data_IF_740184914008
#
_entry.id   IF_740184914008
#
_cell.length_a   1.000
_cell.length_b   1.000
_cell.length_c   1.000
_cell.angle_alpha   90.00
_cell.angle_beta   90.00
_cell.angle_gamma   90.00
#
_symmetry.space_group_name_H-M   'P 1'
#
loop_
_entity.id
_entity.type
_entity.pdbx_description
1 polymer ?
#
# COMPACT_ATOMS: atom_id res chain seq x y z
N UNK A 1 39.88 -22.68 -9.85
CA UNK A 1 38.63 -22.09 -10.21
C UNK A 1 38.10 -20.80 -10.45
N UNK A 2 37.92 -20.61 -11.44
CA UNK A 2 37.30 -18.66 -11.94
C UNK A 2 36.06 -18.58 -11.42
N UNK A 3 35.99 -17.89 -10.56
CA UNK A 3 34.35 -17.46 -10.24
C UNK A 3 34.01 -16.22 -10.91
N UNK A 4 33.16 -16.78 -12.13
CA UNK A 4 32.54 -15.54 -12.78
C UNK A 4 31.18 -15.06 -12.08
N UNK A 5 31.83 -13.75 -11.95
CA UNK A 5 30.28 -12.98 -10.67
C UNK A 5 29.63 -12.57 -11.96
N UNK A 6 28.76 -13.02 -11.72
CA UNK A 6 27.21 -12.58 -12.50
C UNK A 6 26.99 -11.37 -12.25
N UNK A 7 27.07 -9.83 -13.00
CA UNK A 7 26.54 -8.50 -12.82
C UNK A 7 25.29 -8.69 -12.60
N UNK A 8 24.17 -8.41 -11.96
CA UNK A 8 22.76 -8.81 -11.76
C UNK A 8 22.39 -7.15 -12.77
N UNK A 9 21.83 -7.10 -13.58
CA UNK A 9 21.80 -5.91 -14.92
C UNK A 9 20.46 -5.39 -14.30
N UNK A 10 19.55 -5.63 -13.15
CA UNK A 10 18.70 -5.02 -12.80
C UNK A 10 19.34 -4.25 -11.65
N UNK A 11 20.02 -4.52 -11.17
CA UNK A 11 20.86 -3.25 -9.89
C UNK A 11 21.93 -2.36 -10.53
N UNK A 12 22.19 -2.47 -11.86
CA UNK A 12 22.54 -1.34 -12.89
C UNK A 12 22.01 -0.32 -13.29
N UNK A 13 20.74 -0.44 -13.26
CA UNK A 13 19.48 0.57 -13.93
C UNK A 13 19.54 1.68 -12.49
N UNK A 14 19.18 2.96 -13.24
CA UNK A 14 18.88 3.69 -11.95
C UNK A 14 18.13 3.77 -11.07
N UNK A 15 17.91 3.95 -9.79
CA UNK A 15 16.55 4.05 -9.00
C UNK A 15 15.43 3.82 -9.05
N UNK A 16 15.61 4.91 -9.72
CA UNK A 16 13.83 5.54 -10.74
C UNK A 16 13.30 4.08 -11.08
N UNK A 17 13.96 3.80 -12.08
CA UNK A 17 13.78 2.30 -13.10
C UNK A 17 13.52 1.17 -12.69
N UNK A 18 14.64 1.11 -11.27
CA UNK A 18 14.26 0.05 -10.53
C UNK A 18 12.59 0.28 -10.06
N UNK A 19 12.42 1.21 -9.27
CA UNK A 19 11.38 1.30 -8.48
C UNK A 19 9.97 1.31 -9.76
N UNK A 20 10.18 1.65 -10.54
CA UNK A 20 9.03 1.63 -11.35
C UNK A 20 9.05 0.03 -11.87
N UNK A 21 10.11 -0.86 -12.31
CA UNK A 21 10.15 -1.99 -12.03
C UNK A 21 9.11 -2.87 -10.98
N UNK A 22 9.66 -2.63 -9.85
CA UNK A 22 9.00 -3.26 -8.87
C UNK A 22 7.70 -2.94 -8.38
N UNK A 23 7.39 -1.78 -8.67
CA UNK A 23 5.69 -1.22 -8.55
C UNK A 23 4.67 -2.16 -9.41
N UNK A 24 5.40 -1.80 -11.37
CA UNK A 24 4.60 -3.11 -11.88
C UNK A 24 4.63 -4.45 -11.95
N UNK A 25 5.84 -4.77 -11.10
CA UNK A 25 6.45 -6.33 -10.55
C UNK A 25 5.54 -7.32 -9.93
N UNK A 26 4.60 -5.94 -8.50
CA UNK A 26 4.02 -5.92 -7.79
C UNK A 26 1.99 -5.57 -7.90
N UNK A 27 1.84 -5.06 -9.03
CA UNK A 27 0.51 -4.56 -9.39
C UNK A 27 0.18 -5.74 -9.67
N UNK A 28 -1.32 -6.03 -8.99
CA UNK A 28 -2.44 -6.75 -8.79
C UNK A 28 -2.13 -8.08 -8.22
N UNK A 29 -0.67 -8.28 -7.38
CA UNK A 29 -0.41 -9.35 -6.36
C UNK A 29 -1.16 -9.48 -5.37
N UNK A 30 -2.11 -10.56 -5.23
CA UNK A 30 -2.89 -11.11 -4.23
C UNK A 30 -2.50 -11.70 -3.19
N UNK A 31 -2.45 -10.97 -1.81
CA UNK A 31 -1.39 -12.05 -0.64
C UNK A 31 -2.56 -12.70 0.03
N UNK A 32 -2.65 -14.08 0.28
CA UNK A 32 -3.30 -14.70 1.02
C UNK A 32 -3.01 -14.95 2.30
N UNK A 33 -3.44 -14.48 3.66
CA UNK A 33 -2.99 -14.45 4.95
C UNK A 33 -3.07 -15.54 5.14
N UNK A 34 -4.07 -16.26 5.18
CA UNK A 34 -4.35 -17.54 5.93
C UNK A 34 -3.19 -18.52 4.74
N UNK A 35 -3.05 -18.61 4.13
CA UNK A 35 -1.92 -19.51 3.52
C UNK A 35 -0.52 -19.53 4.34
N UNK A 36 -0.22 -20.64 5.27
CA UNK A 36 0.70 -20.43 6.15
C UNK A 36 1.77 -20.42 5.22
N UNK A 37 2.38 -20.77 4.08
CA UNK A 37 3.52 -20.30 3.24
C UNK A 37 3.51 -19.73 2.67
N UNK A 38 3.60 -18.35 3.31
CA UNK A 38 3.93 -17.01 2.58
C UNK A 38 5.32 -17.07 2.24
N UNK A 39 5.20 -16.99 0.54
CA UNK A 39 6.45 -16.85 0.22
C UNK A 39 6.46 -15.24 0.19
N UNK A 40 7.13 -14.52 0.63
CA UNK A 40 7.51 -13.32 0.11
C UNK A 40 7.57 -13.35 -1.11
N UNK A 41 6.53 -12.55 -2.40
CA UNK A 41 7.37 -12.79 -4.17
C UNK A 41 8.95 -12.96 -4.35
N UNK A 42 9.16 -13.80 -5.02
CA UNK A 42 10.76 -14.08 -5.07
C UNK A 42 11.42 -12.59 -4.97
N UNK A 43 10.90 -11.55 -5.51
CA UNK A 43 11.58 -10.06 -5.62
C UNK A 43 12.07 -9.76 -4.42
N UNK A 44 11.16 -10.25 -3.14
CA UNK A 44 11.78 -9.55 -1.96
C UNK A 44 12.95 -10.64 -1.38
N UNK A 45 12.78 -11.81 -1.61
CA UNK A 45 14.04 -12.88 -2.00
C UNK A 45 15.06 -12.91 -2.09
N UNK A 46 15.53 -11.96 -3.62
CA UNK A 46 16.06 -12.07 -4.16
C UNK A 46 17.67 -11.58 -3.53
N UNK A 47 17.55 -10.14 -2.77
CA UNK A 47 18.43 -9.77 -2.53
C UNK A 47 18.14 -8.48 -1.61
N UNK A 48 18.93 -8.04 -0.21
CA UNK A 48 18.90 -7.20 0.92
C UNK A 48 18.42 -5.60 0.29
N UNK A 49 19.52 -5.36 -1.09
CA UNK A 49 18.70 -3.97 -2.00
C UNK A 49 17.73 -4.19 -2.14
N UNK A 50 17.22 -5.29 -2.94
CA UNK A 50 15.79 -5.22 -3.91
C UNK A 50 14.92 -5.57 -2.86
N UNK A 51 14.93 -5.85 -1.38
CA UNK A 51 13.71 -6.35 -0.65
C UNK A 51 13.81 -4.79 -0.11
N UNK A 52 14.95 -3.96 0.53
CA UNK A 52 14.95 -2.58 0.86
C UNK A 52 14.22 -1.57 -0.39
N UNK A 53 14.22 -1.64 -1.54
CA UNK A 53 13.82 -0.79 -2.69
C UNK A 53 12.33 -1.62 -2.28
N UNK A 54 11.81 -2.77 -2.93
CA UNK A 54 10.76 -3.15 -3.33
C UNK A 54 9.46 -3.74 -2.17
N UNK A 55 10.51 -3.54 -0.72
CA UNK A 55 9.02 -3.38 0.30
C UNK A 55 8.18 -2.59 0.06
N UNK A 56 8.65 -1.46 -0.01
CA UNK A 56 7.52 -0.60 0.08
C UNK A 56 6.22 -0.57 -1.31
N UNK A 57 6.85 -0.74 -2.42
CA UNK A 57 6.09 -1.32 -3.60
C UNK A 57 5.02 -2.33 -3.17
N UNK A 58 5.81 -3.45 -2.53
CA UNK A 58 4.94 -4.72 -2.31
C UNK A 58 3.75 -4.11 -1.26
N UNK A 59 4.16 -3.59 -0.08
CA UNK A 59 3.30 -3.35 0.59
C UNK A 59 1.76 -2.48 -0.05
N UNK A 60 2.05 -1.67 -0.93
CA UNK A 60 1.80 -0.55 -1.16
C UNK A 60 0.60 -0.91 -2.58
N UNK A 61 1.05 -1.67 -3.37
CA UNK A 61 0.25 -2.39 -4.72
C UNK A 61 -0.02 -3.59 -4.44
N UNK A 62 0.27 -4.15 -3.48
CA UNK A 62 -0.69 -5.84 -3.31
C UNK A 62 -1.53 -5.85 -2.35
N UNK A 63 -2.61 -6.46 -2.77
CA UNK A 63 -4.27 -6.80 -1.85
C UNK A 63 -3.90 -7.72 -0.80
N UNK A 64 -4.07 -7.51 0.05
CA UNK A 64 -3.84 -8.53 1.50
C UNK A 64 -5.42 -9.18 1.61
N UNK A 65 -5.36 -10.24 1.46
CA UNK A 65 -6.92 -11.19 1.74
C UNK A 65 -6.78 -12.34 2.58
N UNK A 66 -7.69 -12.24 3.69
CA UNK A 66 -7.87 -13.27 4.92
C UNK A 66 -9.45 -13.67 5.18
N UNK A 67 -9.79 -15.00 5.59
CA UNK A 67 -10.92 -15.73 5.69
C UNK A 67 -11.27 -15.13 7.34
N UNK A 68 -9.87 -15.16 7.42
CA UNK A 68 -10.13 -14.56 9.50
C UNK A 68 -9.50 -13.14 9.62
N UNK A 69 -10.79 -12.77 9.89
CA UNK A 69 -10.87 -11.07 10.80
C UNK A 69 -9.50 -11.09 11.40
N UNK A 70 -9.20 -12.29 13.01
CA UNK A 70 -8.46 -12.20 13.51
C UNK A 70 -6.84 -12.55 12.94
N UNK A 71 -6.59 -13.22 11.55
CA UNK A 71 -5.32 -13.37 11.45
C UNK A 71 -5.33 -12.09 10.33
N UNK A 72 -6.13 -11.24 10.05
CA UNK A 72 -5.79 -10.16 9.08
C UNK A 72 -5.70 -9.10 10.09
N UNK A 73 -5.92 -9.24 11.77
CA UNK A 73 -5.66 -7.93 12.82
C UNK A 73 -4.58 -8.05 13.15
N UNK A 74 -3.92 -9.70 13.37
CA UNK A 74 -2.80 -10.11 14.22
C UNK A 74 -1.35 -9.86 13.02
N UNK A 75 -2.31 -9.75 11.64
CA UNK A 75 -0.89 -9.11 10.67
C UNK A 75 -0.92 -7.79 10.38
N UNK A 76 -1.93 -7.14 10.65
CA UNK A 76 -1.74 -5.18 10.51
C UNK A 76 -0.79 -5.05 11.68
N UNK A 77 -1.59 -5.52 12.99
CA UNK A 77 -0.58 -5.24 14.36
C UNK A 77 1.05 -5.89 14.25
N UNK A 78 1.16 -6.72 13.60
CA UNK A 78 2.90 -6.99 13.37
C UNK A 78 3.81 -6.05 12.16
N UNK A 79 2.89 -5.19 11.84
CA UNK A 79 3.41 -3.80 10.85
C UNK A 79 3.93 -3.12 12.12
N UNK A 80 5.17 -2.95 11.86
CA UNK A 80 5.96 -1.93 12.74
C UNK A 80 5.01 -0.79 12.36
N UNK A 81 4.89 0.24 13.15
CA UNK A 81 4.25 1.36 13.71
C UNK A 81 4.57 2.29 12.35
N UNK A 82 3.68 2.47 11.77
CA UNK A 82 3.80 3.50 10.38
C UNK A 82 3.81 2.32 9.00
N UNK A 83 4.04 1.43 8.80
CA UNK A 83 4.25 0.14 7.53
C UNK A 83 2.85 -0.06 7.40
N UNK A 84 1.99 -0.20 8.55
CA UNK A 84 0.33 -0.59 8.10
C UNK A 84 -0.29 0.91 7.41
N UNK A 85 0.18 2.06 7.19
CA UNK A 85 0.00 2.92 6.40
C UNK A 85 0.08 2.80 5.21
N UNK A 86 0.84 2.62 4.70
CA UNK A 86 1.45 1.20 3.13
C UNK A 86 0.86 0.73 2.54
N UNK A 87 -0.42 0.31 3.25
CA UNK A 87 -0.94 -0.95 2.64
C UNK A 87 -2.51 -0.52 2.51
N UNK A 88 -2.51 -0.51 0.62
CA UNK A 88 -3.85 0.06 0.58
C UNK A 88 -4.92 -0.32 0.53
N UNK A 89 -5.38 -1.58 0.81
CA UNK A 89 -6.23 -2.65 -0.09
C UNK A 89 -5.63 -3.78 0.98
N UNK A 90 -6.86 -4.22 2.34
CA UNK A 90 -6.89 -4.95 2.87
C UNK A 90 -8.23 -5.85 3.01
N UNK A 91 -8.54 -6.82 2.51
CA UNK A 91 -9.91 -7.43 2.72
C UNK A 91 -10.28 -8.77 3.54
N UNK A 92 -11.03 -8.76 4.25
CA UNK A 92 -11.60 -10.39 4.34
C UNK A 92 -12.90 -10.23 3.92
N UNK A 93 -13.05 -12.20 3.95
CA UNK A 93 -13.83 -12.87 3.44
C UNK A 93 -15.04 -12.85 4.35
N UNK A 94 -16.12 -11.77 4.72
CA UNK A 94 -16.98 -11.48 5.31
C UNK A 94 -17.99 -12.75 4.95
N UNK A 95 -18.29 -13.18 4.04
CA UNK A 95 -19.18 -14.34 3.75
C UNK A 95 -19.40 -15.81 4.16
N UNK A 96 -17.93 -16.27 5.27
CA UNK A 96 -18.16 -16.87 6.27
C UNK A 96 -18.69 -16.91 7.65
N UNK A 97 -18.96 -15.32 7.60
CA UNK A 97 -19.41 -14.63 9.15
C UNK A 97 -21.04 -14.99 9.58
N UNK A 98 -21.58 -14.75 8.10
CA UNK A 98 -23.35 -15.02 7.85
C UNK A 98 -23.48 -16.75 8.80
N UNK A 99 -22.36 -17.62 8.25
CA UNK A 99 -22.74 -19.03 8.87
C UNK A 99 -22.34 -18.96 10.29
N UNK A 100 -21.41 -18.44 11.06
CA UNK A 100 -21.63 -18.42 12.85
C UNK A 100 -22.72 -17.60 13.16
N UNK A 101 -24.33 -18.24 13.23
CA UNK A 101 -25.19 -17.18 14.05
C UNK A 101 -24.57 -17.36 15.26
N UNK A 102 -24.32 -16.28 16.47
CA UNK A 102 -24.30 -15.95 17.48
C UNK A 102 -23.39 -15.04 17.58
N UNK A 103 -24.25 -13.72 17.73
CA UNK A 103 -24.42 -12.42 18.15
C UNK A 103 -23.21 -11.62 18.73
N UNK A 104 -21.77 -12.20 18.93
CA UNK A 104 -20.13 -11.10 18.79
C UNK A 104 -19.59 -11.05 18.11
N UNK A 105 -19.60 -11.73 16.81
CA UNK A 105 -18.34 -11.23 15.93
C UNK A 105 -19.15 -10.06 14.95
N UNK A 106 -20.40 -10.21 14.53
CA UNK A 106 -20.79 -8.82 13.76
C UNK A 106 -20.34 -7.50 14.20
N UNK A 107 -20.58 -7.31 15.64
CA UNK A 107 -19.55 -6.07 16.24
C UNK A 107 -18.42 -5.49 15.64
N UNK A 108 -17.84 -6.86 15.64
CA UNK A 108 -16.07 -6.42 15.20
C UNK A 108 -15.70 -6.17 14.12
N UNK A 109 -17.02 -6.65 12.85
CA UNK A 109 -16.48 -6.74 11.50
C UNK A 109 -16.83 -5.11 11.12
N UNK A 110 -18.15 -4.66 11.72
CA UNK A 110 -18.45 -3.25 11.81
C UNK A 110 -17.41 -2.35 12.04
N UNK A 111 -16.68 -2.45 13.42
CA UNK A 111 -15.77 -1.34 14.18
C UNK A 111 -14.11 -1.68 12.95
N UNK A 112 -13.76 -3.03 12.84
CA UNK A 112 -12.41 -2.56 11.73
C UNK A 112 -13.03 -1.99 10.28
N UNK A 113 -14.12 -2.21 9.94
CA UNK A 113 -14.21 -1.51 8.78
C UNK A 113 -14.54 -0.12 9.12
N UNK A 114 -15.02 0.26 9.99
CA UNK A 114 -15.16 1.81 10.51
C UNK A 114 -13.83 2.16 10.59
N UNK A 115 -12.57 1.88 11.30
CA UNK A 115 -11.56 1.79 11.35
C UNK A 115 -10.66 2.08 10.04
N UNK A 116 -10.99 1.12 8.86
CA UNK A 116 -10.64 0.80 7.26
C UNK A 116 -10.78 2.49 6.80
N UNK A 117 -12.52 2.91 7.07
CA UNK A 117 -13.03 3.37 6.35
C UNK A 117 -12.72 4.98 6.87
N UNK A 118 -12.43 4.97 7.87
CA UNK A 118 -11.90 6.32 8.85
C UNK A 118 -10.54 6.74 8.68
N UNK A 119 -9.79 5.61 7.95
CA UNK A 119 -8.46 6.06 7.90
C UNK A 119 -8.52 6.47 6.67
N UNK A 120 -9.08 5.69 5.51
CA UNK A 120 -9.62 6.42 4.24
C UNK A 120 -10.03 7.25 3.70
N UNK A 121 -10.79 7.94 5.00
CA UNK A 121 -11.70 9.65 4.79
C UNK A 121 -10.64 10.18 5.15
N UNK A 122 -9.52 10.17 6.18
CA UNK A 122 -8.82 11.08 6.54
C UNK A 122 -7.63 11.08 5.50
N UNK A 123 -7.32 10.28 5.07
CA UNK A 123 -6.93 9.94 3.36
C UNK A 123 -7.33 10.76 2.22
N UNK A 124 -8.56 10.45 2.29
CA UNK A 124 -9.13 11.56 1.37
C UNK A 124 -9.89 13.19 1.34
N UNK A 125 -9.84 13.25 2.92
CA UNK A 125 -9.66 14.88 3.01
C UNK A 125 -8.61 15.30 3.23
N UNK A 126 -6.89 14.85 3.35
CA UNK A 126 -5.87 15.07 3.20
C UNK A 126 -5.85 15.71 1.75
N UNK A 127 -6.14 14.46 0.87
CA UNK A 127 -5.90 14.92 -0.58
C UNK A 127 -6.67 16.27 -1.18
N UNK A 128 -8.20 15.96 -0.69
CA UNK A 128 -9.04 17.12 -1.26
C UNK A 128 -8.34 18.74 -0.55
N UNK A 129 -7.73 18.23 0.63
CA UNK A 129 -7.68 19.96 0.67
C UNK A 129 -5.72 20.07 0.62
N UNK A 130 -5.17 19.29 0.20
CA UNK A 130 -3.82 19.69 -0.69
C UNK A 130 -4.19 20.13 -1.88
N UNK A 131 -5.28 19.57 -2.87
CA UNK A 131 -5.79 19.83 -4.39
C UNK A 131 -6.40 21.28 -4.32
N UNK A 132 -6.90 21.51 -3.00
CA UNK A 132 -7.78 22.82 -2.89
C UNK A 132 -6.80 23.80 -2.36
N UNK A 133 -5.46 23.56 -1.84
CA UNK A 133 -4.47 24.59 -1.77
C UNK A 133 -3.61 24.44 -3.00
N UNK A 134 -2.95 23.56 -4.01
CA UNK A 134 -3.04 24.10 -4.82
C UNK A 134 -3.28 24.32 -6.05
N UNK A 135 -4.67 24.48 -6.14
CA UNK A 135 -5.98 25.49 -6.50
C UNK A 135 -5.70 27.04 -6.16
N UNK A 136 -5.73 27.27 -5.14
CA UNK A 136 -5.51 28.56 -4.40
C UNK A 136 -4.68 29.04 -4.71
N UNK A 137 -3.07 28.53 -4.91
CA UNK A 137 -1.81 29.19 -5.03
C UNK A 137 -1.24 29.33 -6.84
N UNK A 138 -2.18 28.66 -7.53
CA UNK A 138 -1.86 28.58 -9.10
C UNK A 138 -2.93 29.83 -9.27
N UNK A 139 -3.73 30.49 -8.78
CA UNK A 139 -4.95 31.30 -9.03
C UNK A 139 -4.26 32.51 -8.36
N UNK A 140 -3.46 33.00 -6.75
CA UNK A 140 -2.92 33.87 -6.50
C UNK A 140 -1.48 34.41 -7.71
N UNK A 141 -1.27 33.50 -8.51
CA UNK A 141 -0.03 33.21 -9.13
C UNK A 141 -0.15 34.23 -11.12
N UNK A 142 -1.18 34.09 -11.22
CA UNK A 142 -1.86 34.53 -12.16
C UNK A 142 -2.62 35.84 -12.53
N UNK A 143 -2.64 36.67 -11.09
CA UNK A 143 -3.20 37.97 -11.28
C UNK A 143 -2.06 39.72 -11.57
N UNK A 144 -1.51 39.01 -12.75
CA UNK A 144 -0.73 40.49 -13.10
C UNK A 144 -1.46 41.20 -14.06
N UNK A 145 -2.66 41.90 -13.53
CA UNK A 145 -3.18 42.68 -14.53
C UNK A 145 -2.16 43.79 -15.19
N UNK A 146 -1.82 43.63 -16.27
CA UNK A 146 -1.08 45.18 -17.01
C UNK A 146 -2.48 45.99 -17.05
N UNK A 147 -2.48 46.80 -16.24
CA UNK A 147 -3.07 48.42 -16.43
C UNK A 147 -2.27 48.90 -17.44
N UNK A 148 -2.62 49.06 -18.68
CA UNK A 148 -2.34 50.23 -19.71
C UNK A 148 -3.09 51.19 -19.77
N UNK A 149 -2.68 51.84 -18.83
CA UNK A 149 -3.11 53.32 -19.31
C UNK A 149 -3.02 54.49 -20.78
N UNK A 150 -4.27 54.97 -20.88
CA UNK A 150 -4.90 55.56 -22.14
C UNK A 150 -3.70 56.89 -22.72
#
# INVERSE_FOLDING_TARGET
MATTTKKCHLLALPAELRNTIYDLAVTDHTVDIDKQKRAAPGLLLASRQTHAEANGAYRRNSNFTSKSPTLMRQFLERLESGKSRLISTATYDATRLNRIENGIEVFWAQEVIFRIARHLTEKNVVLARVDAIRVALSTAEGGVVSTAEP
#
